data_IF_371046379262
#
_entry.id   IF_371046379262
#
_cell.length_a   1.000
_cell.length_b   1.000
_cell.length_c   1.000
_cell.angle_alpha   90.00
_cell.angle_beta   90.00
_cell.angle_gamma   90.00
#
_symmetry.space_group_name_H-M   'P 1'
#
loop_
_entity.id
_entity.type
_entity.pdbx_description
1 polymer ?
#
# COMPACT_ATOMS: atom_id res chain seq x y z
N UNK A 1 5.75 -6.86 16.46
CA UNK A 1 5.10 -5.90 16.23
C UNK A 1 6.14 -5.14 15.15
N UNK A 2 5.71 -5.71 13.81
CA UNK A 2 6.43 -4.95 12.84
C UNK A 2 6.23 -3.67 12.12
N UNK A 3 7.04 -2.55 11.88
CA UNK A 3 6.66 -1.34 11.23
C UNK A 3 7.26 -1.11 10.04
N UNK A 4 6.96 -0.17 9.02
CA UNK A 4 7.98 0.28 7.80
C UNK A 4 7.19 1.66 7.67
N UNK A 5 8.11 2.36 7.79
CA UNK A 5 8.24 4.36 7.72
C UNK A 5 8.01 4.29 5.49
N UNK A 6 7.96 3.25 5.18
CA UNK A 6 7.82 3.40 3.58
C UNK A 6 6.32 4.28 3.19
N UNK A 7 5.59 4.44 3.68
CA UNK A 7 4.18 4.62 3.43
C UNK A 7 3.85 5.85 4.27
N UNK A 8 3.86 5.78 5.77
CA UNK A 8 3.40 7.18 6.37
C UNK A 8 4.66 8.07 6.41
N UNK A 9 5.78 7.55 6.92
CA UNK A 9 6.82 8.40 6.23
C UNK A 9 7.03 9.15 5.27
N UNK A 10 7.44 8.23 3.93
CA UNK A 10 7.28 8.46 2.43
C UNK A 10 8.78 7.91 2.71
N UNK A 11 9.35 6.63 3.02
CA UNK A 11 10.81 6.30 3.16
C UNK A 11 10.52 5.21 2.55
N UNK A 12 9.86 4.99 1.19
CA UNK A 12 10.13 4.27 0.24
C UNK A 12 11.09 3.74 -0.32
N UNK A 13 11.84 5.02 -0.77
CA UNK A 13 13.06 4.94 -1.26
C UNK A 13 14.48 4.75 -0.51
N UNK A 14 13.66 5.07 1.27
CA UNK A 14 14.89 5.54 2.39
C UNK A 14 15.31 3.54 2.48
N UNK A 15 14.13 2.67 2.53
CA UNK A 15 14.46 1.57 2.99
C UNK A 15 14.62 1.24 4.77
N UNK A 16 13.07 2.18 5.13
CA UNK A 16 13.82 1.72 6.85
C UNK A 16 12.76 1.33 7.49
N UNK A 17 12.27 0.19 7.75
CA UNK A 17 11.55 -0.07 9.17
C UNK A 17 11.88 -0.85 10.27
N UNK A 18 11.21 -1.36 11.41
CA UNK A 18 11.57 -2.29 12.61
C UNK A 18 10.51 -2.58 13.19
N UNK A 19 11.55 -3.74 13.63
CA UNK A 19 10.54 -4.97 14.73
C UNK A 19 10.85 -4.86 15.99
N UNK A 20 9.90 -5.11 16.95
CA UNK A 20 9.31 -4.76 18.19
C UNK A 20 9.18 -6.44 18.47
N UNK A 21 10.28 -7.25 19.07
CA UNK A 21 10.03 -8.42 20.02
C UNK A 21 10.48 -8.54 21.11
N UNK A 22 10.10 -8.41 21.84
CA UNK A 22 9.75 -8.62 23.47
C UNK A 22 10.64 -9.49 24.05
N UNK A 23 11.47 -9.31 25.09
CA UNK A 23 11.98 -10.49 25.55
C UNK A 23 11.24 -11.51 26.29
N UNK A 24 9.86 -11.09 26.57
CA UNK A 24 8.82 -11.90 27.50
C UNK A 24 8.37 -12.72 26.44
N UNK A 25 8.30 -12.75 24.60
CA UNK A 25 7.93 -13.23 23.73
C UNK A 25 8.46 -14.68 23.83
N UNK A 26 7.42 -15.87 24.12
CA UNK A 26 7.48 -17.26 24.11
C UNK A 26 7.00 -17.88 22.76
N UNK A 27 8.13 -19.09 21.62
CA UNK A 27 7.56 -19.61 20.88
C UNK A 27 7.27 -20.75 21.52
N UNK A 28 6.59 -21.52 20.27
CA UNK A 28 5.92 -22.84 20.47
C UNK A 28 6.49 -23.82 19.68
N UNK A 29 7.65 -24.98 19.82
CA UNK A 29 8.10 -26.41 19.57
C UNK A 29 7.03 -26.94 18.76
N UNK A 30 6.98 -27.66 17.84
CA UNK A 30 5.85 -28.60 17.21
C UNK A 30 5.16 -29.61 18.29
N UNK A 31 6.38 -29.92 19.59
CA UNK A 31 6.03 -30.73 20.42
C UNK A 31 5.26 -30.12 21.27
N UNK A 32 4.68 -28.97 21.39
CA UNK A 32 4.43 -27.72 22.78
C UNK A 32 5.48 -27.38 23.78
N UNK A 33 6.62 -28.02 23.29
CA UNK A 33 7.60 -26.96 24.09
C UNK A 33 8.22 -25.82 24.03
N UNK A 34 7.86 -25.08 25.36
CA UNK A 34 8.30 -23.17 25.12
C UNK A 34 9.90 -23.04 25.18
N UNK A 35 10.20 -21.89 24.35
CA UNK A 35 11.09 -21.37 24.17
C UNK A 35 11.58 -19.79 24.15
N UNK A 36 12.11 -19.14 24.66
CA UNK A 36 12.45 -17.40 24.35
C UNK A 36 12.31 -17.26 23.15
N UNK A 37 11.67 -16.50 22.52
CA UNK A 37 11.91 -16.25 21.06
C UNK A 37 12.84 -15.14 20.63
N UNK A 38 12.89 -14.40 21.30
CA UNK A 38 14.04 -13.09 21.37
C UNK A 38 15.08 -13.18 21.31
N UNK A 39 15.94 -13.99 22.05
CA UNK A 39 17.73 -15.10 21.50
C UNK A 39 17.50 -14.80 19.89
N UNK A 40 16.62 -15.85 19.54
CA UNK A 40 16.70 -16.87 18.08
C UNK A 40 16.79 -15.28 17.04
N UNK A 41 15.36 -14.77 17.62
CA UNK A 41 15.32 -13.85 16.05
C UNK A 41 16.59 -12.70 16.31
N UNK A 42 16.97 -12.15 17.19
CA UNK A 42 18.34 -11.19 17.58
C UNK A 42 19.50 -12.16 16.96
N UNK A 43 19.90 -13.45 17.22
CA UNK A 43 20.85 -14.19 16.58
C UNK A 43 20.58 -14.32 14.81
N UNK A 44 19.64 -14.39 14.24
CA UNK A 44 18.86 -14.42 13.21
C UNK A 44 19.02 -12.84 12.38
N UNK A 45 18.54 -12.43 12.69
CA UNK A 45 19.08 -11.14 12.15
C UNK A 45 19.95 -10.16 12.12
N UNK A 46 20.80 -10.11 13.36
CA UNK A 46 21.98 -9.86 12.87
C UNK A 46 23.25 -10.31 12.64
N UNK A 47 22.94 -11.94 12.15
CA UNK A 47 23.67 -12.76 11.62
C UNK A 47 23.45 -12.62 9.65
N UNK A 48 22.05 -12.06 8.90
CA UNK A 48 21.95 -11.76 8.14
C UNK A 48 22.08 -10.13 7.50
N UNK A 49 21.79 -9.55 8.76
CA UNK A 49 21.27 -7.97 8.45
C UNK A 49 22.10 -6.73 9.42
N UNK A 50 23.15 -6.36 9.13
CA UNK A 50 24.13 -5.28 9.91
C UNK A 50 23.36 -4.14 10.48
N UNK A 51 21.68 -3.72 9.76
CA UNK A 51 20.85 -2.46 10.09
C UNK A 51 21.24 -1.41 9.03
N UNK A 52 19.86 -0.99 9.35
CA UNK A 52 19.72 0.54 7.97
C UNK A 52 20.51 1.59 8.48
N UNK A 53 21.81 2.36 7.08
CA UNK A 53 22.40 3.11 7.41
C UNK A 53 21.79 4.13 9.08
N UNK A 54 23.07 4.74 9.34
CA UNK A 54 23.02 5.53 10.46
C UNK A 54 22.44 6.79 10.14
N UNK A 55 22.43 7.26 9.26
CA UNK A 55 21.61 8.75 8.91
C UNK A 55 20.42 8.57 8.32
N UNK A 56 19.53 7.56 8.17
CA UNK A 56 18.45 6.92 7.91
C UNK A 56 17.33 6.56 9.38
N UNK A 57 18.28 5.83 9.96
CA UNK A 57 18.18 6.00 11.12
C UNK A 57 17.69 7.00 12.08
N UNK A 58 18.56 8.26 12.23
CA UNK A 58 18.09 9.08 12.39
C UNK A 58 16.84 10.24 12.12
N UNK A 59 16.98 10.08 10.87
CA UNK A 59 15.74 10.92 9.81
C UNK A 59 14.50 9.76 10.29
N UNK A 60 14.11 8.63 10.66
CA UNK A 60 13.27 8.26 11.17
C UNK A 60 13.17 7.98 12.55
N UNK A 61 14.21 8.04 13.44
CA UNK A 61 13.89 8.85 14.66
C UNK A 61 12.94 10.05 14.70
N UNK A 62 13.40 11.34 14.10
CA UNK A 62 12.81 12.46 13.62
C UNK A 62 11.53 12.06 13.55
N UNK A 63 10.75 11.75 12.76
CA UNK A 63 9.73 11.66 12.79
C UNK A 63 8.66 11.00 13.65
N UNK A 64 9.34 10.87 15.26
CA UNK A 64 8.41 11.22 15.98
C UNK A 64 8.90 12.38 17.10
N UNK A 65 9.27 12.94 16.78
CA UNK A 65 9.17 14.54 17.15
C UNK A 65 7.84 14.96 16.98
N UNK A 66 7.80 16.13 18.07
CA UNK A 66 6.65 16.79 17.79
C UNK A 66 6.21 17.42 16.47
N UNK A 67 7.31 18.01 16.16
CA UNK A 67 6.92 18.33 14.44
C UNK A 67 7.00 17.73 13.51
N UNK A 68 7.58 16.29 13.73
CA UNK A 68 7.99 15.23 12.62
C UNK A 68 6.56 14.54 12.33
N UNK A 69 5.95 14.00 13.59
CA UNK A 69 4.54 14.22 13.97
C UNK A 69 3.40 14.87 12.92
N UNK A 70 3.39 15.87 13.10
CA UNK A 70 2.92 17.12 12.40
C UNK A 70 2.80 16.83 10.87
N UNK A 71 4.23 16.45 10.30
CA UNK A 71 4.48 16.33 8.83
C UNK A 71 3.80 15.24 8.04
N UNK A 72 4.13 14.09 9.19
CA UNK A 72 3.29 12.76 9.19
C UNK A 72 1.67 12.90 9.02
N UNK A 73 1.23 13.66 9.85
CA UNK A 73 -0.23 14.17 9.48
C UNK A 73 -0.54 14.38 8.34
N UNK A 74 0.20 15.81 8.12
CA UNK A 74 -0.12 16.38 6.91
C UNK A 74 0.31 15.75 5.33
N UNK A 75 1.22 14.39 5.39
CA UNK A 75 1.71 14.11 4.44
C UNK A 75 0.59 13.27 4.46
N UNK A 76 -0.15 12.44 5.41
CA UNK A 76 -0.78 11.24 4.95
C UNK A 76 -2.27 11.69 5.02
N UNK A 77 -2.72 12.93 5.37
CA UNK A 77 -3.65 13.69 4.79
C UNK A 77 -3.77 13.97 3.23
N UNK A 78 -2.79 14.63 2.92
CA UNK A 78 -2.95 14.40 1.33
C UNK A 78 -3.23 13.26 0.52
N UNK A 79 -2.35 12.31 1.32
CA UNK A 79 -2.64 11.09 0.38
C UNK A 79 -4.32 10.35 0.86
N UNK A 80 -5.03 10.89 1.85
CA UNK A 80 -6.58 10.29 2.24
C UNK A 80 -7.33 11.39 0.84
N UNK A 81 -6.85 12.53 1.21
CA UNK A 81 -7.45 13.70 -0.18
C UNK A 81 -7.25 12.59 -1.68
N UNK A 82 -5.96 12.41 -2.02
CA UNK A 82 -5.84 11.99 -3.52
C UNK A 82 -6.79 10.49 -3.59
N UNK A 83 -6.81 9.59 -2.38
CA UNK A 83 -8.14 8.37 -2.52
C UNK A 83 -9.17 8.66 -2.59
N UNK A 84 -9.49 9.65 -1.66
CA UNK A 84 -10.95 9.77 -1.76
C UNK A 84 -11.52 10.72 -2.85
N UNK A 85 -10.67 11.34 -4.00
CA UNK A 85 -11.01 11.63 -5.18
C UNK A 85 -10.95 10.55 -6.07
N UNK A 86 -10.47 9.65 -6.02
CA UNK A 86 -10.21 8.00 -6.95
C UNK A 86 -11.21 7.72 -7.06
N UNK A 87 -11.92 7.54 -5.22
CA UNK A 87 -12.86 6.73 -4.96
C UNK A 87 -14.02 7.40 -5.33
N UNK A 88 -13.82 8.75 -5.48
CA UNK A 88 -15.83 9.33 -6.01
C UNK A 88 -15.27 9.55 -7.60
N UNK A 89 -14.36 9.35 -8.08
CA UNK A 89 -14.36 9.50 -9.92
C UNK A 89 -14.94 8.01 -9.77
N UNK A 90 -14.76 7.00 -9.85
CA UNK A 90 -15.10 5.74 -9.72
C UNK A 90 -15.81 5.03 -9.42
N UNK A 91 -16.72 5.49 -8.68
CA UNK A 91 -18.04 5.78 -7.86
C UNK A 91 -19.09 6.08 -8.70
N UNK A 92 -18.66 7.41 -9.47
CA UNK A 92 -19.34 7.94 -10.43
C UNK A 92 -19.99 7.11 -11.97
N UNK A 93 -18.89 6.02 -11.98
CA UNK A 93 -19.17 5.44 -13.66
C UNK A 93 -19.79 4.04 -12.49
N UNK A 94 -20.06 3.68 -11.60
CA UNK A 94 -20.61 2.51 -10.70
C UNK A 94 -19.43 1.64 -10.19
N UNK A 95 -17.99 1.81 -9.95
CA UNK A 95 -17.81 0.94 -9.89
C UNK A 95 -17.21 0.68 -8.48
N UNK A 96 -17.18 -0.66 -7.78
CA UNK A 96 -17.36 -0.46 -6.12
C UNK A 96 -15.77 -0.83 -5.77
N UNK A 97 -15.35 0.44 -4.89
CA UNK A 97 -14.19 0.62 -4.43
C UNK A 97 -14.22 0.51 -2.86
N UNK A 98 -13.15 -0.26 -2.67
CA UNK A 98 -12.50 -0.90 -1.42
C UNK A 98 -11.64 -0.53 -0.87
N UNK A 99 -10.95 0.05 0.48
CA UNK A 99 -10.01 0.07 1.49
C UNK A 99 -9.34 1.61 1.37
N UNK A 100 -9.61 2.23 0.94
CA UNK A 100 -9.34 3.68 0.38
C UNK A 100 -8.88 4.09 1.77
N UNK A 101 -10.02 4.07 3.18
CA UNK A 101 -10.02 5.08 4.14
C UNK A 101 -8.64 5.16 5.14
N UNK A 102 -8.23 4.21 5.19
CA UNK A 102 -6.87 3.66 6.05
C UNK A 102 -5.36 3.08 5.76
N UNK A 103 -5.56 3.04 4.09
CA UNK A 103 -4.79 2.90 3.24
C UNK A 103 -4.69 3.47 2.01
N UNK A 104 -2.99 3.83 1.46
CA UNK A 104 -3.13 4.08 0.09
C UNK A 104 -3.32 3.73 -0.96
N UNK A 105 -4.13 2.42 -0.62
CA UNK A 105 -4.38 1.64 -1.93
C UNK A 105 -5.85 1.75 -1.46
N UNK A 106 -6.39 1.55 -3.12
CA UNK A 106 -7.94 1.29 -3.42
C UNK A 106 -7.80 0.20 -4.40
N UNK A 107 -8.77 -0.79 -3.93
CA UNK A 107 -9.54 -1.98 -4.63
C UNK A 107 -10.36 -1.52 -5.49
N UNK A 108 -10.35 -1.31 -7.04
CA UNK A 108 -11.82 -1.16 -7.37
C UNK A 108 -11.57 -2.47 -8.43
N UNK A 109 -13.54 -3.21 -7.76
CA UNK A 109 -13.85 -4.09 -8.71
C UNK A 109 -14.35 -3.28 -9.99
N UNK A 110 -14.34 -4.52 -11.39
CA UNK A 110 -14.23 -4.54 -12.73
C UNK A 110 -15.97 -5.16 -12.49
N UNK A 111 -16.30 -4.53 -13.82
CA UNK A 111 -17.41 -5.26 -14.62
C UNK A 111 -17.64 -6.64 -14.37
N UNK A 112 -18.74 -7.13 -14.19
CA UNK A 112 -18.88 -8.44 -14.52
C UNK A 112 -18.16 -9.28 -15.80
N UNK A 113 -17.72 -10.69 -15.58
CA UNK A 113 -16.81 -10.84 -16.64
C UNK A 113 -15.55 -9.90 -16.91
N UNK A 114 -15.11 -9.32 -16.47
CA UNK A 114 -13.99 -8.33 -16.86
C UNK A 114 -13.00 -10.01 -15.44
N UNK A 115 -11.97 -9.70 -16.54
CA UNK A 115 -10.48 -10.10 -16.03
C UNK A 115 -10.10 -8.89 -15.53
N UNK A 116 -8.73 -9.58 -14.25
CA UNK A 116 -7.79 -8.25 -13.85
C UNK A 116 -6.86 -8.15 -14.93
N UNK A 117 -6.95 -8.72 -16.15
CA UNK A 117 -5.55 -8.18 -16.62
C UNK A 117 -6.23 -7.75 -18.05
N UNK A 118 -7.47 -8.07 -18.26
CA UNK A 118 -8.52 -7.02 -18.98
C UNK A 118 -8.23 -5.60 -18.78
N UNK A 119 -9.20 -5.78 -17.71
CA UNK A 119 -9.09 -4.50 -16.66
C UNK A 119 -7.53 -3.45 -17.03
N UNK A 120 -6.38 -4.08 -16.59
CA UNK A 120 -4.93 -3.47 -16.94
C UNK A 120 -4.97 -2.98 -18.05
N UNK A 121 -5.11 -3.76 -19.05
CA UNK A 121 -4.68 -3.38 -20.58
C UNK A 121 -5.71 -2.95 -20.84
N UNK A 122 -6.65 -2.21 -20.51
CA UNK A 122 -7.92 -1.23 -21.05
C UNK A 122 -7.81 -0.21 -20.59
N UNK A 123 -7.09 -0.13 -19.15
CA UNK A 123 -6.84 1.34 -18.58
C UNK A 123 -5.79 1.98 -19.06
N UNK A 124 -4.93 0.84 -19.30
CA UNK A 124 -3.36 1.35 -19.62
C UNK A 124 -3.29 1.81 -21.15
N UNK A 125 -4.04 1.40 -21.86
CA UNK A 125 -4.31 1.63 -23.68
C UNK A 125 -5.64 3.01 -23.74
N UNK A 126 -6.52 2.94 -22.64
CA UNK A 126 -6.94 3.87 -23.26
C UNK A 126 -7.06 5.44 -22.35
N UNK A 127 -6.79 4.94 -21.27
CA UNK A 127 -6.24 6.16 -20.18
C UNK A 127 -4.78 6.17 -19.61
N UNK A 128 -3.92 5.66 -20.55
CA UNK A 128 -2.52 5.61 -20.12
C UNK A 128 -2.38 5.78 -18.55
N UNK A 129 -3.29 4.95 -17.90
CA UNK A 129 -2.97 4.82 -16.51
C UNK A 129 -2.33 3.45 -16.35
N UNK A 130 -1.26 3.00 -15.16
CA UNK A 130 -0.62 1.69 -15.22
C UNK A 130 -1.85 1.44 -13.62
N UNK A 131 -2.28 0.40 -13.61
CA UNK A 131 -2.56 -0.33 -12.98
C UNK A 131 -1.89 -1.51 -12.01
N UNK A 132 -2.57 -2.13 -11.02
CA UNK A 132 -2.37 -3.23 -10.69
C UNK A 132 -3.13 -4.54 -10.44
N UNK A 133 -2.94 -5.42 -11.57
CA UNK A 133 -4.19 -6.53 -11.51
C UNK A 133 -4.16 -7.08 -10.31
N UNK A 134 -5.48 -7.25 -10.03
CA UNK A 134 -5.59 -7.64 -9.00
C UNK A 134 -5.37 -9.38 -8.62
N UNK A 135 -5.49 -10.08 -9.80
CA UNK A 135 -5.14 -11.55 -9.77
C UNK A 135 -3.34 -11.69 -9.43
N UNK A 136 -2.87 -10.60 -9.50
CA UNK A 136 -1.40 -10.51 -8.59
C UNK A 136 -1.45 -10.99 -7.15
N UNK A 137 -2.21 -10.85 -6.63
CA UNK A 137 -2.02 -10.61 -5.29
C UNK A 137 -2.60 -12.39 -4.86
N UNK A 138 -3.58 -13.19 -5.57
CA UNK A 138 -3.82 -14.29 -6.11
C UNK A 138 -5.43 -14.45 -6.20
N UNK A 139 -5.64 -15.52 -6.58
CA UNK A 139 -7.08 -15.84 -7.02
C UNK A 139 -7.97 -15.24 -6.62
N UNK A 140 -8.25 -14.65 -5.25
CA UNK A 140 -9.62 -14.07 -4.60
C UNK A 140 -9.51 -12.37 -5.36
N UNK A 141 -8.34 -11.86 -5.83
CA UNK A 141 -8.00 -11.00 -6.48
C UNK A 141 -8.43 -10.91 -8.05
N UNK A 142 -8.81 -11.95 -8.52
CA UNK A 142 -8.87 -11.78 -9.86
C UNK A 142 -10.88 -10.96 -10.05
N UNK A 143 -10.52 -10.47 -11.50
CA UNK A 143 -12.07 -9.31 -11.35
C UNK A 143 -11.74 -8.00 -10.58
N UNK A 144 -10.61 -8.24 -10.00
CA UNK A 144 -9.85 -6.77 -9.40
C UNK A 144 -8.54 -5.98 -9.97
N UNK A 145 -8.77 -4.42 -9.85
CA UNK A 145 -7.22 -3.86 -10.03
C UNK A 145 -7.76 -2.83 -8.85
N UNK A 146 -5.70 -2.33 -8.48
CA UNK A 146 -5.82 -1.63 -7.31
C UNK A 146 -4.55 -0.47 -8.56
N UNK A 147 -5.18 0.70 -7.26
CA UNK A 147 -5.10 1.65 -7.71
C UNK A 147 -3.63 2.42 -6.32
N UNK A 148 -3.13 3.49 -6.20
CA UNK A 148 -2.27 4.09 -5.46
C UNK A 148 -2.89 5.57 -5.48
N UNK A 149 -2.95 5.97 -4.24
CA UNK A 149 -3.21 7.53 -4.30
C UNK A 149 -1.65 8.36 -3.96
N UNK A 150 -0.62 7.84 -3.95
CA UNK A 150 0.86 8.05 -3.51
C UNK A 150 1.47 8.78 -5.21
N UNK A 151 0.71 9.88 -5.25
CA UNK A 151 1.42 11.02 -6.52
C UNK A 151 1.06 12.30 -6.51
N UNK A 152 1.25 13.07 -7.12
CA UNK A 152 0.67 14.69 -7.19
C UNK A 152 -0.90 14.63 -7.22
N UNK A 153 -1.19 15.82 -6.40
CA UNK A 153 -2.65 15.89 -6.56
C UNK A 153 -2.64 16.58 -8.16
N UNK A 154 -2.53 16.71 -9.13
CA UNK A 154 -2.47 17.10 -10.28
C UNK A 154 -2.38 16.09 -11.02
N UNK A 155 -1.85 14.95 -11.10
CA UNK A 155 -1.53 13.39 -11.93
C UNK A 155 -3.00 13.10 -11.45
N UNK A 156 -3.42 13.12 -10.28
CA UNK A 156 -4.59 12.31 -9.51
C UNK A 156 -5.49 12.94 -10.29
N UNK A 157 -5.75 14.36 -10.44
CA UNK A 157 -7.05 15.29 -10.85
C UNK A 157 -7.30 14.76 -12.30
N UNK A 158 -5.80 14.55 -13.00
CA UNK A 158 -5.67 14.04 -14.48
C UNK A 158 -6.01 12.39 -14.47
N UNK A 159 -6.09 11.84 -13.57
CA UNK A 159 -6.53 10.24 -13.86
C UNK A 159 -7.61 9.96 -13.47
N UNK A 160 -8.41 10.89 -12.39
CA UNK A 160 -9.88 11.16 -12.51
C UNK A 160 -11.08 11.56 -13.37
N UNK A 161 -9.76 12.50 -13.74
CA UNK A 161 -10.86 12.65 -15.65
C UNK A 161 -10.87 11.68 -16.89
N UNK A 162 -9.79 11.17 -16.51
CA UNK A 162 -9.65 9.61 -17.56
C UNK A 162 -10.26 8.60 -17.27
N UNK A 163 -10.30 8.28 -15.89
CA UNK A 163 -10.99 7.23 -15.21
C UNK A 163 -12.41 7.10 -15.47
N UNK A 164 -13.28 8.09 -15.42
CA UNK A 164 -14.41 8.40 -15.79
C UNK A 164 -14.99 8.12 -16.93
N UNK A 165 -14.09 8.03 -17.99
CA UNK A 165 -14.43 7.61 -19.66
C UNK A 165 -15.18 6.23 -19.65
N UNK A 166 -16.76 6.38 -20.47
CA UNK A 166 -17.21 5.10 -19.96
C UNK A 166 -16.57 3.45 -20.94
N UNK A 167 -16.06 4.01 -21.86
CA UNK A 167 -15.28 3.20 -22.73
C UNK A 167 -14.56 2.30 -21.76
N UNK A 168 -14.23 2.83 -20.78
CA UNK A 168 -12.83 2.03 -19.92
C UNK A 168 -13.15 0.43 -19.44
N UNK A 169 -14.85 0.68 -18.99
CA UNK A 169 -15.86 -0.39 -18.07
C UNK A 169 -16.85 -0.75 -18.99
N UNK A 170 -16.96 -0.58 -20.21
CA UNK A 170 -18.11 -1.27 -21.31
C UNK A 170 -17.89 -2.85 -20.98
N UNK A 171 -19.06 -3.62 -21.23
CA UNK A 171 -19.11 -5.36 -21.26
C UNK A 171 -18.05 -5.47 -21.49
N UNK A 172 -17.14 -6.75 -20.73
CA UNK A 172 -15.90 -7.47 -21.38
C UNK A 172 -16.80 -8.61 -21.85
N UNK A 173 -16.68 -8.83 -23.44
CA UNK A 173 -17.12 -9.95 -24.11
C UNK A 173 -16.05 -11.31 -24.16
#
# INVERSE_FOLDING_TARGET
>A
ELRSFSKNGGFTGLRCGFAVIPKTLMGYKRNGEQYPFHPLWLRNHTTKFNGVSYPVQRAAEALYTPEGKEQVRQLVSFYKENARLLKEALVSVGLPVFGYSDASYLWVRGPEGATSWDLFDRILQHANIVTTPGSGFGAAGEGYFRLSSFNSRANVEEACRRLVDPVLFTPFK
#
